data_IF_052234885779
#
_entry.id   IF_052234885779
#
_cell.length_a   1.000
_cell.length_b   1.000
_cell.length_c   1.000
_cell.angle_alpha   90.00
_cell.angle_beta   90.00
_cell.angle_gamma   90.00
#
_symmetry.space_group_name_H-M   'P 1'
#
loop_
_entity.id
_entity.type
_entity.pdbx_description
1 polymer ?
#
# COMPACT_ATOMS: atom_id res chain seq x y z
N UNK A 1 -15.16 -4.91 -26.98
CA UNK A 1 -15.02 -4.55 -25.80
C UNK A 1 -14.42 -3.47 -25.83
N UNK A 2 -15.37 -2.79 -25.07
CA UNK A 2 -15.06 -1.09 -24.73
C UNK A 2 -13.95 -1.00 -24.15
N UNK A 3 -12.92 -0.19 -23.80
CA UNK A 3 -11.77 0.26 -23.18
C UNK A 3 -12.60 0.55 -21.53
N UNK A 4 -12.47 -0.19 -20.61
CA UNK A 4 -12.96 0.10 -19.09
C UNK A 4 -12.84 1.43 -18.47
N UNK A 5 -13.98 2.33 -18.87
CA UNK A 5 -14.01 3.62 -17.67
C UNK A 5 -14.04 2.92 -16.16
N UNK A 6 -12.61 2.91 -16.16
CA UNK A 6 -12.23 3.30 -14.48
C UNK A 6 -12.95 4.43 -13.92
N UNK A 7 -13.38 4.02 -12.54
CA UNK A 7 -14.05 4.74 -11.95
C UNK A 7 -13.23 6.66 -11.65
N UNK A 8 -13.94 7.07 -12.04
CA UNK A 8 -13.16 8.24 -12.09
C UNK A 8 -12.15 8.20 -10.86
N UNK A 9 -11.26 8.84 -10.95
CA UNK A 9 -10.35 8.98 -9.62
C UNK A 9 -10.93 9.92 -9.15
N UNK A 10 -11.31 9.56 -7.71
CA UNK A 10 -11.37 10.64 -6.37
C UNK A 10 -10.11 11.51 -6.23
N UNK A 11 -10.40 12.43 -6.50
CA UNK A 11 -9.17 13.57 -6.11
C UNK A 11 -8.81 12.92 -4.55
N UNK A 12 -7.62 12.74 -4.30
CA UNK A 12 -7.65 12.69 -2.87
C UNK A 12 -7.40 14.40 -1.95
N UNK A 13 -7.43 14.20 -0.75
CA UNK A 13 -7.69 15.36 0.17
C UNK A 13 -6.42 16.39 -0.39
N UNK A 14 -6.74 17.51 -1.15
CA UNK A 14 -5.55 18.55 -1.49
C UNK A 14 -4.78 19.07 -0.44
N UNK A 15 -3.55 19.21 -0.10
CA UNK A 15 -2.59 19.09 1.02
C UNK A 15 -2.42 18.67 1.43
N UNK A 16 -3.11 17.44 1.57
CA UNK A 16 -2.54 15.89 2.20
C UNK A 16 -1.68 14.85 1.88
N UNK A 17 -0.68 15.19 2.61
CA UNK A 17 0.05 14.18 2.33
C UNK A 17 0.30 12.58 3.27
N UNK A 18 0.55 11.69 2.90
CA UNK A 18 0.46 10.29 3.47
C UNK A 18 1.83 9.74 3.14
N UNK A 19 2.82 9.90 4.10
CA UNK A 19 4.58 8.59 3.84
C UNK A 19 4.03 7.38 4.42
N UNK A 20 3.86 6.59 3.97
CA UNK A 20 3.48 5.06 4.18
C UNK A 20 5.36 4.05 4.01
N UNK A 21 5.38 3.21 4.89
CA UNK A 21 5.93 2.42 4.50
C UNK A 21 5.25 0.82 4.43
N UNK A 22 4.92 0.39 3.13
CA UNK A 22 3.86 -0.63 2.72
C UNK A 22 4.52 -2.29 4.03
N UNK A 23 3.68 -2.51 4.89
CA UNK A 23 4.65 -3.53 5.28
C UNK A 23 3.79 -5.29 4.83
N UNK A 24 3.05 -5.26 4.18
CA UNK A 24 2.26 -6.34 3.45
C UNK A 24 1.19 -6.13 2.45
N UNK A 25 0.99 -6.61 1.69
CA UNK A 25 0.02 -6.94 0.29
C UNK A 25 -0.92 -5.74 0.82
N UNK A 26 -1.55 -5.24 -0.10
CA UNK A 26 -2.90 -4.01 0.15
C UNK A 26 -3.72 -4.32 0.77
N UNK A 27 -3.86 -3.65 2.40
CA UNK A 27 -4.89 -4.41 3.10
C UNK A 27 -5.72 -2.67 2.97
N UNK A 28 -7.41 -3.20 3.39
CA UNK A 28 -8.52 -2.17 3.63
C UNK A 28 -7.66 -0.58 3.64
N UNK A 29 -7.44 -0.52 5.09
CA UNK A 29 -6.61 0.70 5.12
C UNK A 29 -5.74 1.45 4.26
N UNK A 30 -4.72 0.45 3.77
CA UNK A 30 -3.52 1.23 2.51
C UNK A 30 -4.66 2.07 1.29
N UNK A 31 -5.57 0.86 1.20
CA UNK A 31 -6.25 1.67 0.27
C UNK A 31 -7.30 2.76 0.63
N UNK A 32 -7.61 2.83 1.76
CA UNK A 32 -8.31 4.30 2.22
C UNK A 32 -7.25 5.39 2.52
N UNK A 33 -5.97 5.37 3.08
CA UNK A 33 -4.62 6.18 3.02
C UNK A 33 -4.58 6.27 1.26
N UNK A 34 -4.81 5.27 0.87
CA UNK A 34 -4.25 6.11 -0.94
C UNK A 34 -5.75 6.98 -1.24
N UNK A 35 -6.85 7.06 -1.05
CA UNK A 35 -7.85 7.53 -1.87
C UNK A 35 -7.94 8.47 -1.22
N UNK A 36 -7.56 9.03 -0.06
CA UNK A 36 -7.76 9.78 1.03
C UNK A 36 -6.59 10.74 0.41
N UNK A 37 -4.95 10.38 -0.17
CA UNK A 37 -4.16 11.33 -0.28
C UNK A 37 -4.21 12.17 -1.63
N UNK A 38 -3.86 13.36 -1.28
CA UNK A 38 -3.34 14.34 -2.40
C UNK A 38 -2.05 13.79 -2.60
N UNK A 39 -1.13 13.58 -2.04
CA UNK A 39 0.26 12.82 -2.42
C UNK A 39 0.64 11.59 -1.77
N UNK A 40 0.43 10.79 -1.60
CA UNK A 40 1.01 9.28 -1.50
C UNK A 40 2.58 9.00 -1.72
N UNK A 41 3.45 8.96 -0.64
CA UNK A 41 4.47 8.62 -0.69
C UNK A 41 4.85 7.49 -0.09
N UNK A 42 5.15 6.69 -1.00
CA UNK A 42 5.80 5.10 -0.67
C UNK A 42 7.26 5.02 -0.05
N UNK A 43 7.38 5.10 1.58
CA UNK A 43 8.41 4.63 2.30
C UNK A 43 9.31 3.69 2.39
N UNK A 44 10.15 3.02 1.05
CA UNK A 44 10.72 2.15 1.41
C UNK A 44 12.42 1.95 1.81
N UNK A 45 13.03 3.06 2.27
CA UNK A 45 14.30 3.45 2.76
C UNK A 45 14.17 3.47 4.32
N UNK A 46 13.33 3.04 5.09
CA UNK A 46 13.06 2.95 6.24
C UNK A 46 13.64 1.48 7.73
N UNK A 47 14.38 2.17 8.17
CA UNK A 47 15.10 0.50 9.02
C UNK A 47 14.15 -0.22 9.77
N UNK A 48 14.88 -1.27 9.14
CA UNK A 48 14.50 -2.71 9.78
C UNK A 48 14.11 -2.69 11.21
N UNK A 49 13.52 -3.15 11.61
CA UNK A 49 12.82 -3.42 13.39
C UNK A 49 12.88 -4.61 13.74
N UNK A 50 14.29 -4.77 14.20
CA UNK A 50 14.79 -6.42 14.71
C UNK A 50 13.24 -6.89 15.34
N UNK A 51 12.28 -6.42 16.14
CA UNK A 51 11.12 -7.06 16.58
C UNK A 51 9.95 -6.30 16.16
N UNK A 52 9.81 -6.08 14.88
CA UNK A 52 8.98 -5.40 14.26
C UNK A 52 7.84 -6.17 13.99
N UNK A 53 6.49 -5.68 13.64
CA UNK A 53 5.40 -6.82 13.63
C UNK A 53 5.87 -6.84 11.84
N UNK A 54 6.34 -6.41 11.12
CA UNK A 54 6.50 -6.84 9.54
C UNK A 54 6.89 -8.69 9.85
N UNK A 55 8.02 -8.79 10.50
CA UNK A 55 8.51 -10.04 10.72
C UNK A 55 7.69 -10.92 11.60
N UNK A 56 6.28 -10.90 11.47
CA UNK A 56 5.60 -11.91 11.94
C UNK A 56 4.87 -12.18 10.31
N UNK A 57 4.06 -11.19 9.37
CA UNK A 57 3.69 -11.71 8.31
C UNK A 57 4.66 -12.82 7.54
N UNK A 58 4.31 -13.58 7.17
CA UNK A 58 4.59 -14.62 5.94
C UNK A 58 4.12 -14.73 5.14
N UNK A 59 4.39 -14.52 3.91
CA UNK A 59 4.11 -14.78 2.07
C UNK A 59 3.44 -16.15 2.00
N UNK A 60 2.60 -16.22 1.82
CA UNK A 60 1.96 -17.31 1.60
C UNK A 60 3.49 -18.22 -0.37
N UNK A 61 3.99 -18.65 -0.32
CA UNK A 61 4.51 -18.89 -1.38
C UNK A 61 3.23 -20.17 -2.45
N UNK A 62 3.07 -20.19 -3.39
CA UNK A 62 2.68 -21.38 -4.17
C UNK A 62 3.11 -22.99 -3.77
N UNK A 63 2.39 -23.91 -3.73
CA UNK A 63 2.88 -25.01 -4.01
C UNK A 63 4.16 -25.28 -4.79
N UNK A 64 5.42 -25.84 -4.08
CA UNK A 64 6.56 -25.71 -4.58
C UNK A 64 7.24 -24.57 -5.46
N UNK A 65 7.29 -23.36 -4.79
CA UNK A 65 8.17 -22.57 -4.95
C UNK A 65 9.15 -22.61 -3.73
N UNK A 66 10.48 -22.84 -4.04
CA UNK A 66 11.76 -23.33 -3.48
C UNK A 66 12.06 -21.91 -2.26
#
# INVERSE_FOLDING_TARGET
MAPGRYPPRVPGIPGVVVAEQPHYLPWVDFHEQLARAGTFVVLDNVQWLRRGWQRRTRVALPHNVP
#
